data_IF_961533980499
#
_entry.id   IF_961533980499
#
_cell.length_a   1.000
_cell.length_b   1.000
_cell.length_c   1.000
_cell.angle_alpha   90.00
_cell.angle_beta   90.00
_cell.angle_gamma   90.00
#
_symmetry.space_group_name_H-M   'P 1'
#
loop_
_entity.id
_entity.type
_entity.pdbx_description
1 polymer ?
#
# COMPACT_ATOMS: atom_id res chain seq x y z
N UNK A 1 -18.22 -22.76 2.67
CA UNK A 1 -18.09 -21.89 1.86
C UNK A 1 -16.62 -22.22 1.61
N UNK A 2 -16.81 -22.77 -0.13
CA UNK A 2 -15.32 -22.94 -0.33
C UNK A 2 -14.52 -22.34 -0.09
N UNK A 3 -13.37 -22.66 0.06
CA UNK A 3 -11.92 -21.56 0.24
C UNK A 3 -11.66 -21.18 -1.17
N UNK A 4 -11.95 -19.46 -0.98
CA UNK A 4 -11.85 -18.63 -2.62
C UNK A 4 -10.39 -18.57 -2.07
N UNK A 5 -9.19 -18.57 -1.91
CA UNK A 5 -8.00 -18.68 -1.55
C UNK A 5 -7.12 -18.17 -3.24
N UNK A 6 -6.94 -16.91 -3.50
CA UNK A 6 -6.53 -16.65 -4.86
C UNK A 6 -5.08 -17.03 -4.77
N UNK A 7 -4.42 -18.31 -5.11
CA UNK A 7 -2.92 -18.19 -5.33
C UNK A 7 -2.43 -17.06 -6.03
N UNK A 8 -1.57 -16.05 -5.67
CA UNK A 8 -1.20 -15.36 -6.49
C UNK A 8 0.08 -16.27 -7.02
N UNK A 9 1.00 -15.31 -8.34
CA UNK A 9 0.20 -14.59 -9.31
C UNK A 9 -0.62 -15.23 -10.10
N UNK A 10 -1.69 -14.25 -10.25
CA UNK A 10 -2.96 -14.02 -10.79
C UNK A 10 -2.95 -13.63 -12.06
N UNK A 11 -3.56 -14.03 -13.49
CA UNK A 11 -3.76 -12.99 -14.76
C UNK A 11 -4.55 -11.47 -14.21
N UNK A 12 -4.29 -10.53 -14.76
CA UNK A 12 -5.39 -9.82 -14.75
C UNK A 12 -6.86 -9.76 -15.06
N UNK A 13 -6.55 -10.90 -15.63
CA UNK A 13 -8.41 -11.02 -16.43
C UNK A 13 -9.10 -11.86 -15.25
N UNK A 14 -8.16 -13.02 -14.57
CA UNK A 14 -8.59 -13.80 -13.66
C UNK A 14 -8.96 -12.75 -12.06
N UNK A 15 -8.45 -12.33 -12.11
CA UNK A 15 -8.88 -10.98 -10.79
C UNK A 15 -9.53 -10.29 -11.16
N UNK A 16 -9.80 -9.73 -12.73
CA UNK A 16 -11.27 -9.04 -12.56
C UNK A 16 -12.22 -9.87 -12.70
N UNK A 17 -12.00 -11.17 -12.76
CA UNK A 17 -13.09 -12.14 -12.79
C UNK A 17 -13.82 -12.25 -11.11
N UNK A 18 -12.52 -12.41 -10.67
CA UNK A 18 -12.60 -12.88 -9.24
C UNK A 18 -13.60 -11.59 -8.42
N UNK A 19 -12.72 -10.52 -8.60
CA UNK A 19 -13.58 -9.52 -7.83
C UNK A 19 -14.79 -9.20 -8.63
N UNK A 20 -15.31 -9.51 -9.58
CA UNK A 20 -16.85 -9.18 -10.31
C UNK A 20 -17.57 -10.05 -9.92
N UNK A 21 -16.94 -11.75 -9.03
CA UNK A 21 -17.78 -12.49 -8.51
C UNK A 21 -17.78 -12.09 -7.29
N UNK A 22 -17.18 -11.48 -6.60
CA UNK A 22 -17.16 -10.96 -5.02
C UNK A 22 -18.51 -9.83 -5.24
N UNK A 23 -18.24 -8.98 -6.15
CA UNK A 23 -19.35 -7.77 -6.12
C UNK A 23 -20.82 -8.22 -6.82
N UNK A 24 -20.88 -9.47 -6.90
CA UNK A 24 -22.33 -9.95 -7.22
C UNK A 24 -22.62 -11.07 -5.71
N UNK A 25 -22.19 -11.08 -4.91
CA UNK A 25 -22.37 -11.40 -3.70
C UNK A 25 -23.47 -10.50 -2.92
N UNK A 26 -24.49 -10.85 -3.14
CA UNK A 26 -25.53 -10.22 -1.84
C UNK A 26 -25.92 -10.45 -0.43
N UNK A 27 -26.78 -9.77 -0.12
CA UNK A 27 -27.72 -9.82 1.30
C UNK A 27 -26.08 -9.63 2.39
N UNK A 28 -25.22 -8.90 2.07
CA UNK A 28 -24.42 -8.87 2.91
C UNK A 28 -24.38 -7.83 4.18
N UNK A 29 -24.05 -7.81 4.96
CA UNK A 29 -24.41 -6.14 5.96
C UNK A 29 -22.81 -6.66 6.35
N UNK A 30 -22.29 -5.37 6.03
CA UNK A 30 -20.39 -5.04 6.89
C UNK A 30 -21.04 -4.10 8.03
N UNK A 31 -20.46 -4.29 9.14
CA UNK A 31 -20.86 -3.92 10.47
C UNK A 31 -19.16 -3.69 11.29
N UNK A 32 -18.97 -3.05 11.88
CA UNK A 32 -17.85 -2.13 12.85
C UNK A 32 -17.25 -4.14 12.91
N UNK A 33 -17.77 -4.78 13.86
CA UNK A 33 -17.68 -5.99 14.61
C UNK A 33 -17.43 -7.00 13.94
N UNK A 34 -18.50 -7.09 12.69
CA UNK A 34 -18.06 -8.38 11.94
C UNK A 34 -16.56 -7.69 10.72
N UNK A 35 -16.78 -6.46 10.70
CA UNK A 35 -14.84 -6.12 9.66
C UNK A 35 -13.82 -6.38 10.65
N UNK A 36 -14.27 -6.20 11.90
CA UNK A 36 -12.87 -6.28 12.94
C UNK A 36 -12.56 -7.57 12.78
N UNK A 37 -13.49 -8.61 13.07
CA UNK A 37 -13.35 -10.23 12.92
C UNK A 37 -13.14 -10.19 11.98
N UNK A 38 -13.39 -10.08 11.12
CA UNK A 38 -12.41 -10.41 9.70
C UNK A 38 -11.27 -10.28 9.37
N UNK A 39 -11.13 -9.21 9.64
CA UNK A 39 -9.79 -8.30 9.18
C UNK A 39 -8.58 -8.94 10.36
N UNK A 40 -9.22 -9.14 11.69
CA UNK A 40 -8.71 -10.17 12.39
C UNK A 40 -7.86 -11.32 12.54
N UNK A 41 -8.69 -12.61 11.65
CA UNK A 41 -9.14 -13.51 11.09
C UNK A 41 -7.96 -13.80 10.01
N UNK A 42 -8.27 -12.82 9.04
CA UNK A 42 -7.21 -12.80 7.50
C UNK A 42 -5.89 -12.58 8.27
N UNK A 43 -5.08 -11.60 9.50
CA UNK A 43 -4.12 -11.58 9.52
C UNK A 43 -3.80 -12.28 10.43
N UNK A 44 -4.33 -13.21 11.17
CA UNK A 44 -4.04 -14.44 12.05
C UNK A 44 -4.09 -15.80 11.30
N UNK A 45 -5.39 -15.64 10.40
CA UNK A 45 -4.89 -17.45 10.07
C UNK A 45 -3.58 -17.89 9.09
N UNK A 46 -2.70 -17.30 8.63
CA UNK A 46 -1.72 -18.03 7.81
C UNK A 46 -0.38 -17.03 8.67
N UNK A 47 -0.36 -16.36 10.05
CA UNK A 47 0.56 -16.32 10.89
C UNK A 47 1.80 -17.18 10.96
N UNK A 48 3.30 -16.46 9.89
CA UNK A 48 4.41 -17.74 9.89
C UNK A 48 4.79 -17.73 11.68
N UNK A 49 5.32 -19.03 11.74
CA UNK A 49 5.82 -19.62 12.75
C UNK A 49 7.59 -18.96 12.90
N UNK A 50 7.96 -18.80 11.97
CA UNK A 50 9.67 -18.10 11.67
C UNK A 50 9.19 -16.67 11.83
N UNK A 51 10.31 -16.13 12.11
CA UNK A 51 10.31 -14.30 12.10
C UNK A 51 9.85 -13.73 10.66
N UNK A 52 9.02 -13.10 10.70
CA UNK A 52 8.84 -12.28 9.33
C UNK A 52 8.89 -10.72 9.59
N UNK A 53 8.68 -9.89 8.31
CA UNK A 53 8.55 -8.72 8.36
C UNK A 53 7.39 -8.40 8.22
N UNK A 54 6.80 -6.78 8.80
CA UNK A 54 5.88 -5.85 8.48
C UNK A 54 6.42 -4.60 8.15
N UNK A 55 6.34 -4.45 6.73
CA UNK A 55 6.20 -2.56 6.16
C UNK A 55 5.32 -1.83 7.15
N UNK A 56 6.29 -1.43 8.24
CA UNK A 56 5.60 -0.42 9.12
C UNK A 56 6.12 1.33 8.71
N UNK A 57 4.80 1.72 7.91
CA UNK A 57 4.65 3.41 7.73
C UNK A 57 4.24 4.30 8.44
N UNK A 58 4.13 3.60 9.60
CA UNK A 58 3.07 4.77 10.85
C UNK A 58 2.17 4.75 10.28
N UNK A 59 1.16 4.31 9.06
CA UNK A 59 -0.13 4.94 8.50
C UNK A 59 -1.30 3.87 9.59
N UNK A 60 -2.53 4.12 9.54
CA UNK A 60 -3.38 3.17 10.48
C UNK A 60 -2.96 1.53 9.55
N UNK A 61 -3.42 1.21 8.44
CA UNK A 61 -3.24 0.16 8.17
C UNK A 61 -2.11 -0.67 8.60
N UNK A 62 -1.11 -0.39 8.52
CA UNK A 62 0.21 -1.04 8.69
C UNK A 62 0.35 -1.11 10.31
N UNK A 63 -0.13 -0.13 11.28
CA UNK A 63 -0.14 -0.35 12.41
C UNK A 63 -0.84 -1.14 13.01
N UNK A 64 -2.18 -1.67 12.41
CA UNK A 64 -3.19 -2.50 12.47
C UNK A 64 -2.64 -3.34 12.52
N UNK A 65 -2.02 -4.09 11.41
CA UNK A 65 -1.57 -5.19 11.46
C UNK A 65 -0.68 -5.81 12.68
N UNK A 66 0.53 -4.68 12.74
CA UNK A 66 1.41 -4.83 13.76
C UNK A 66 0.77 -4.82 15.22
N UNK A 67 -0.14 -3.86 15.18
CA UNK A 67 -0.68 -4.34 16.56
C UNK A 67 -1.30 -5.77 16.85
N UNK A 68 -2.68 -5.92 16.08
CA UNK A 68 -2.51 -7.66 16.01
C UNK A 68 -1.53 -8.78 16.14
N UNK A 69 -0.35 -8.51 15.02
CA UNK A 69 0.29 -9.55 15.34
C UNK A 69 0.87 -9.96 16.82
N UNK A 70 1.06 -8.60 17.59
CA UNK A 70 1.66 -7.99 18.81
C UNK A 70 1.14 -9.09 19.26
N UNK A 71 -0.38 -8.43 19.50
CA UNK A 71 -1.45 -9.02 20.39
C UNK A 71 -1.60 -11.12 20.76
N UNK A 72 -0.75 -11.63 19.10
CA UNK A 72 -1.10 -12.84 19.44
C UNK A 72 0.99 -13.32 19.34
N UNK A 73 1.25 -12.15 20.15
CA UNK A 73 3.04 -12.88 20.52
C UNK A 73 3.56 -13.37 18.93
N UNK A 74 3.27 -12.77 18.41
CA UNK A 74 4.06 -13.45 16.70
C UNK A 74 5.35 -12.95 16.55
N UNK A 75 6.27 -13.92 15.93
CA UNK A 75 7.86 -14.01 16.11
C UNK A 75 7.76 -12.60 14.87
N UNK A 76 7.79 -11.64 15.10
CA UNK A 76 8.10 -10.53 13.99
C UNK A 76 8.72 -8.81 13.86
N UNK A 77 9.52 -8.33 13.29
CA UNK A 77 10.01 -7.29 12.98
C UNK A 77 9.51 -5.94 12.46
N UNK A 78 10.07 -4.83 12.26
CA UNK A 78 9.21 -3.94 11.32
C UNK A 78 10.23 -3.52 10.83
N UNK A 79 9.72 -2.87 9.63
CA UNK A 79 10.82 -2.72 8.76
C UNK A 79 10.20 -0.77 8.29
N UNK A 80 10.87 0.06 8.24
CA UNK A 80 10.56 1.50 7.75
C UNK A 80 11.81 2.01 7.12
N UNK A 81 11.86 3.04 6.04
CA UNK A 81 12.78 3.43 5.09
C UNK A 81 12.11 5.12 4.54
N UNK A 82 13.31 5.58 5.00
CA UNK A 82 12.78 7.29 4.14
C UNK A 82 14.55 7.87 4.26
N UNK A 83 14.36 8.92 3.22
CA UNK A 83 15.04 10.32 3.70
C UNK A 83 14.97 10.74 4.63
N UNK A 84 16.62 11.15 5.80
CA UNK A 84 16.22 12.23 6.69
C UNK A 84 15.34 13.10 6.83
N UNK A 85 14.84 12.59 8.00
CA UNK A 85 13.66 13.39 8.54
C UNK A 85 12.14 13.29 7.68
N UNK A 86 12.01 12.17 7.05
CA UNK A 86 10.97 12.05 6.18
C UNK A 86 9.66 11.83 8.04
N UNK A 87 8.61 12.12 7.53
CA UNK A 87 7.52 11.92 8.36
C UNK A 87 7.25 10.10 8.45
N UNK A 88 7.23 9.23 7.95
CA UNK A 88 7.09 8.06 7.79
C UNK A 88 7.93 7.40 8.95
N UNK A 89 9.46 7.77 8.57
CA UNK A 89 10.34 7.15 9.47
C UNK A 89 10.35 7.49 11.33
N UNK A 90 9.69 9.03 11.34
CA UNK A 90 9.23 9.70 12.59
C UNK A 90 8.08 8.78 13.13
N UNK A 91 7.16 8.97 12.38
CA UNK A 91 6.05 8.22 13.25
C UNK A 91 6.01 6.55 13.57
N UNK A 92 6.64 5.99 12.31
CA UNK A 92 7.27 4.46 12.46
C UNK A 92 7.59 4.18 14.03
N UNK A 93 8.59 5.46 13.93
CA UNK A 93 9.81 5.15 15.12
C UNK A 93 8.79 5.63 16.25
N UNK A 94 7.64 6.43 16.47
CA UNK A 94 6.89 6.34 17.45
C UNK A 94 6.04 5.40 17.91
N UNK A 95 5.13 5.02 17.03
CA UNK A 95 4.52 3.76 17.18
C UNK A 95 4.95 2.42 17.61
N UNK A 96 6.68 2.17 16.96
CA UNK A 96 7.55 1.18 17.40
C UNK A 96 7.71 1.70 19.13
N UNK A 97 8.25 2.81 19.63
CA UNK A 97 8.16 3.00 21.00
C UNK A 97 6.89 2.94 21.81
N UNK A 98 5.81 3.15 21.64
CA UNK A 98 4.56 3.06 22.11
C UNK A 98 4.19 2.03 22.33
N UNK A 99 3.88 1.07 21.12
CA UNK A 99 4.15 -0.46 20.91
C UNK A 99 4.82 -1.38 21.23
N UNK A 100 6.13 -1.24 21.51
CA UNK A 100 7.18 -1.74 21.74
C UNK A 100 7.73 -2.79 21.05
N UNK A 101 7.42 -2.54 19.72
CA UNK A 101 8.05 -2.96 18.65
C UNK A 101 9.19 -3.16 18.23
N UNK A 102 9.95 -4.29 17.61
CA UNK A 102 11.46 -4.12 17.20
C UNK A 102 11.36 -3.48 15.79
N UNK A 103 11.69 -2.51 15.34
CA UNK A 103 12.09 -1.72 14.23
C UNK A 103 12.97 -1.49 13.61
N UNK A 104 13.37 -2.02 12.70
CA UNK A 104 14.79 -1.86 11.89
C UNK A 104 14.47 -0.58 10.52
N UNK A 105 15.13 0.53 10.99
CA UNK A 105 14.81 1.96 9.59
C UNK A 105 16.15 1.58 9.68
N UNK A 106 16.23 2.64 7.93
CA UNK A 106 17.39 3.09 7.16
C UNK A 106 17.11 4.59 6.58
N UNK A 107 18.04 5.29 7.12
CA UNK A 107 18.08 6.94 6.10
C UNK A 107 18.61 6.19 4.74
N UNK A 108 18.13 7.02 3.72
CA UNK A 108 18.85 6.88 3.04
C UNK A 108 19.43 8.29 1.86
N UNK A 109 20.82 8.91 1.61
CA UNK A 109 21.04 9.80 0.71
C UNK A 109 20.56 9.90 -0.55
N UNK A 110 21.27 10.32 -1.33
CA UNK A 110 20.16 10.51 -2.43
C UNK A 110 21.07 10.34 -4.10
N UNK A 111 22.38 9.78 -3.44
CA UNK A 111 23.43 8.57 -4.40
C UNK A 111 22.51 7.13 -4.37
N UNK A 112 21.95 6.86 -2.88
CA UNK A 112 21.61 5.62 -2.46
C UNK A 112 20.19 5.46 -2.98
N UNK A 113 19.53 7.02 -3.35
CA UNK A 113 18.36 6.47 -3.91
C UNK A 113 18.57 6.53 -5.35
N UNK A 114 19.52 7.09 -6.35
CA UNK A 114 19.69 6.94 -7.71
C UNK A 114 20.13 5.20 -8.00
N UNK A 115 20.71 4.91 -7.11
CA UNK A 115 21.26 3.75 -7.07
C UNK A 115 20.15 2.32 -7.24
N UNK A 116 19.12 2.83 -5.94
CA UNK A 116 18.00 2.05 -5.80
C UNK A 116 16.85 1.91 -7.13
N UNK A 117 16.17 3.62 -7.76
CA UNK A 117 16.09 3.52 -9.13
C UNK A 117 16.63 2.62 -10.23
N UNK A 118 17.98 2.55 -9.95
CA UNK A 118 18.04 2.00 -11.20
C UNK A 118 18.42 0.40 -11.53
N UNK A 119 17.84 -0.24 -9.74
CA UNK A 119 17.76 -1.17 -9.39
C UNK A 119 16.68 -1.53 -9.77
N UNK A 120 15.61 -0.88 -9.88
CA UNK A 120 13.81 -1.11 -9.89
C UNK A 120 13.56 -0.43 -11.05
N UNK A 121 14.18 -0.26 -11.90
CA UNK A 121 13.88 0.19 -13.48
C UNK A 121 14.64 -1.14 -14.18
N UNK A 122 15.87 -2.06 -13.37
CA UNK A 122 15.63 -3.45 -13.72
C UNK A 122 14.65 -4.70 -13.72
N UNK A 123 14.16 -4.22 -12.73
CA UNK A 123 13.37 -5.32 -12.72
C UNK A 123 12.00 -4.81 -12.91
N UNK A 124 11.25 -3.93 -13.24
CA UNK A 124 10.04 -3.96 -13.32
C UNK A 124 10.04 -3.64 -15.49
N UNK A 125 8.90 -3.84 -15.69
CA UNK A 125 8.95 -3.67 -17.73
C UNK A 125 8.66 -2.50 -17.71
N UNK A 126 9.76 -2.34 -18.68
CA UNK A 126 9.41 -1.14 -19.40
C UNK A 126 8.42 -0.13 -19.77
N UNK A 127 7.73 1.10 -19.65
CA UNK A 127 6.52 1.45 -20.40
C UNK A 127 6.25 1.39 -21.49
N UNK A 128 5.37 0.86 -22.13
CA UNK A 128 5.32 1.17 -23.27
C UNK A 128 5.13 3.02 -23.65
N UNK A 129 5.70 3.24 -24.20
CA UNK A 129 5.51 4.94 -23.66
C UNK A 129 4.14 5.47 -25.20
N UNK A 130 3.24 5.25 -23.89
CA UNK A 130 2.24 6.12 -24.48
C UNK A 130 2.17 7.38 -23.70
N UNK A 131 2.24 8.42 -24.04
CA UNK A 131 2.22 9.81 -22.59
C UNK A 131 1.28 9.41 -21.44
N UNK A 132 0.03 9.33 -21.61
CA UNK A 132 -0.50 8.62 -20.65
C UNK A 132 -0.34 7.64 -19.48
N UNK A 133 0.31 6.80 -19.87
CA UNK A 133 1.16 5.51 -18.77
C UNK A 133 1.74 6.18 -17.94
N UNK A 134 2.77 7.32 -18.58
CA UNK A 134 3.96 7.62 -17.49
C UNK A 134 4.01 8.41 -16.42
N UNK A 135 2.53 9.00 -15.91
CA UNK A 135 2.76 9.15 -14.41
C UNK A 135 2.54 7.86 -13.58
N UNK A 136 1.82 6.75 -14.06
CA UNK A 136 1.67 5.52 -13.72
C UNK A 136 3.20 4.92 -13.37
N UNK A 137 3.98 4.53 -14.23
CA UNK A 137 5.15 4.40 -14.27
C UNK A 137 5.96 4.94 -13.19
N UNK A 138 5.59 6.25 -12.98
CA UNK A 138 7.09 6.93 -12.09
C UNK A 138 6.37 6.60 -10.53
N UNK A 139 4.99 6.67 -10.23
CA UNK A 139 4.57 6.27 -9.63
C UNK A 139 4.88 4.77 -9.35
N UNK A 140 4.99 3.60 -10.04
CA UNK A 140 5.88 2.01 -10.10
C UNK A 140 6.95 2.52 -9.91
N UNK A 141 7.76 3.18 -9.99
CA UNK A 141 9.13 2.87 -9.94
C UNK A 141 9.53 3.54 -8.49
N UNK A 142 9.11 5.27 -8.08
CA UNK A 142 9.14 5.40 -6.65
C UNK A 142 8.34 4.37 -5.38
N UNK A 143 7.42 4.05 -5.67
CA UNK A 143 6.72 3.11 -4.82
C UNK A 143 7.82 1.95 -4.82
N UNK A 144 7.77 1.18 -5.86
CA UNK A 144 8.76 0.22 -5.89
C UNK A 144 10.37 0.37 -5.00
N UNK A 145 10.80 1.28 -5.21
CA UNK A 145 11.77 1.73 -4.54
C UNK A 145 11.90 1.93 -2.70
N UNK A 146 10.89 2.49 -2.39
CA UNK A 146 10.42 2.36 -1.02
C UNK A 146 10.32 0.71 -0.70
N UNK A 147 9.67 0.21 -1.51
CA UNK A 147 9.08 -1.71 -1.29
C UNK A 147 10.72 -2.17 -1.09
N UNK A 148 11.50 -2.27 -2.57
CA UNK A 148 12.82 -2.81 -2.57
C UNK A 148 13.60 -2.37 -1.28
N UNK A 149 13.84 -1.06 -0.61
CA UNK A 149 14.67 -1.06 0.19
C UNK A 149 14.13 -1.27 1.56
N UNK A 150 13.00 -1.19 2.08
CA UNK A 150 12.11 -1.24 3.36
C UNK A 150 12.65 -2.89 3.24
N UNK A 151 12.44 -4.37 2.25
CA UNK A 151 12.51 -5.21 2.45
C UNK A 151 13.77 -6.03 1.80
N UNK A 152 14.85 -5.30 1.77
CA UNK A 152 16.76 -5.40 1.68
C UNK A 152 17.18 -5.04 3.03
N UNK A 153 16.27 -4.19 4.04
CA UNK A 153 17.07 -4.40 5.76
C UNK A 153 17.17 -5.90 6.29
N UNK A 154 16.05 -6.63 6.00
CA UNK A 154 16.11 -7.98 6.57
C UNK A 154 16.14 -9.13 5.86
N UNK A 155 16.54 -10.67 6.56
CA UNK A 155 16.33 -11.36 6.23
C UNK A 155 15.08 -12.39 5.69
N UNK A 156 13.59 -11.55 6.64
CA UNK A 156 12.41 -12.18 6.28
C UNK A 156 12.33 -12.84 5.06
N UNK A 157 11.51 -13.83 4.81
CA UNK A 157 11.14 -14.48 3.42
C UNK A 157 9.67 -14.38 3.30
N UNK A 158 9.14 -13.38 4.32
CA UNK A 158 7.84 -13.16 4.51
C UNK A 158 7.62 -11.87 4.88
N UNK A 159 6.84 -10.49 4.02
CA UNK A 159 6.38 -9.30 4.73
C UNK A 159 5.11 -8.93 4.62
N UNK A 160 4.53 -8.41 5.84
CA UNK A 160 3.19 -8.22 5.71
C UNK A 160 2.80 -6.76 5.19
N UNK A 161 1.78 -6.53 4.09
CA UNK A 161 1.81 -5.07 4.17
C UNK A 161 0.25 -4.69 4.25
N UNK A 162 0.49 -2.89 4.11
CA UNK A 162 -1.46 -2.57 4.55
C UNK A 162 -1.97 -2.07 3.02
N UNK A 163 -1.39 -3.00 2.08
CA UNK A 163 -2.15 -2.83 0.52
C UNK A 163 -3.45 -3.70 0.37
N UNK A 164 -4.28 -2.47 0.00
CA UNK A 164 -5.91 -2.82 -0.46
C UNK A 164 -6.46 -2.21 0.55
N UNK A 165 -6.18 -1.79 1.83
CA UNK A 165 -7.01 -1.11 2.83
C UNK A 165 -7.54 0.24 2.05
N UNK A 166 -6.42 0.95 1.00
CA UNK A 166 -7.18 2.33 0.33
C UNK A 166 -8.23 2.07 -0.46
N UNK A 167 -8.38 0.93 -0.88
CA UNK A 167 -9.73 0.39 -2.06
C UNK A 167 -10.76 0.10 -1.14
N UNK A 168 -10.48 -1.26 0.35
CA UNK A 168 -11.83 -1.37 0.74
C UNK A 168 -12.33 -0.09 1.39
N UNK A 169 -11.58 0.92 2.22
CA UNK A 169 -12.20 2.22 2.99
C UNK A 169 -12.13 3.46 2.52
N UNK A 170 -12.07 3.41 1.73
CA UNK A 170 -11.79 4.94 0.85
C UNK A 170 -10.86 5.80 1.17
N UNK A 171 -9.52 5.08 1.14
CA UNK A 171 -8.32 6.06 1.67
C UNK A 171 -7.58 6.66 0.78
N UNK A 172 -8.29 6.79 -0.83
CA UNK A 172 -7.55 7.91 -1.85
C UNK A 172 -8.15 9.36 -2.09
N UNK A 173 -7.18 10.13 -2.09
CA UNK A 173 -7.79 11.34 -2.56
C UNK A 173 -9.07 11.37 -3.91
N UNK A 174 -8.95 11.41 -4.36
CA UNK A 174 -9.98 10.59 -5.83
C UNK A 174 -11.68 10.58 -4.84
N UNK A 175 -11.24 9.70 -3.70
CA UNK A 175 -12.64 9.07 -3.24
C UNK A 175 -13.08 10.57 -2.20
N UNK A 176 -12.26 11.11 -1.71
CA UNK A 176 -13.11 12.52 -1.23
C UNK A 176 -13.61 13.11 -1.86
N UNK A 177 -12.86 13.19 -3.37
CA UNK A 177 -13.60 14.04 -4.43
C UNK A 177 -14.83 13.14 -5.19
N UNK A 178 -14.98 11.84 -4.77
CA UNK A 178 -15.79 11.24 -5.07
C UNK A 178 -17.39 11.47 -4.32
N UNK A 179 -17.56 11.74 -3.11
CA UNK A 179 -18.38 12.14 -1.86
C UNK A 179 -18.70 13.78 -1.96
N UNK A 180 -17.70 14.87 -2.97
CA UNK A 180 -17.84 16.18 -2.37
C UNK A 180 -18.11 16.94 -4.05
N UNK A 181 -17.85 15.91 -4.67
CA UNK A 181 -18.04 16.80 -6.21
C UNK A 181 -18.65 16.10 -7.35
N UNK A 182 -19.55 16.17 -8.07
CA UNK A 182 -19.75 15.60 -9.30
C UNK A 182 -19.16 16.20 -10.69
N UNK A 183 -18.19 15.25 -11.31
CA UNK A 183 -17.61 16.15 -12.05
C UNK A 183 -16.16 15.24 -12.77
N UNK A 184 -15.02 15.37 -12.99
CA UNK A 184 -13.76 14.69 -13.83
C UNK A 184 -12.86 15.21 -12.70
N UNK A 185 -12.31 14.15 -12.57
CA UNK A 185 -10.72 14.64 -11.84
C UNK A 185 -8.95 13.95 -12.50
N UNK A 186 -8.51 14.99 -13.07
CA UNK A 186 -7.81 14.35 -14.10
C UNK A 186 -7.99 13.75 -15.39
N UNK A 187 -9.29 14.35 -16.00
CA UNK A 187 -10.02 13.95 -17.18
C UNK A 187 -10.21 12.13 -17.30
N UNK A 188 -11.04 12.05 -15.82
CA UNK A 188 -11.54 10.69 -15.49
C UNK A 188 -12.71 11.23 -14.87
N UNK A 189 -14.37 10.61 -15.17
CA UNK A 189 -15.44 10.75 -14.69
C UNK A 189 -15.33 10.41 -13.57
N UNK A 190 -16.13 11.15 -12.29
CA UNK A 190 -15.98 10.91 -10.96
C UNK A 190 -17.35 9.96 -10.69
N UNK A 191 -16.84 8.89 -10.74
CA UNK A 191 -18.11 7.67 -9.97
C UNK A 191 -18.39 7.50 -8.53
N UNK A 192 -19.83 7.29 -8.42
CA UNK A 192 -19.72 7.13 -7.08
C UNK A 192 -18.73 6.31 -6.28
N UNK A 193 -18.93 6.58 -4.98
CA UNK A 193 -17.33 6.03 -4.03
C UNK A 193 -17.28 4.92 -4.04
N UNK A 194 -18.87 4.19 -4.34
CA UNK A 194 -19.22 2.63 -4.19
C UNK A 194 -18.43 1.88 -5.58
N UNK A 195 -18.91 2.58 -6.65
CA UNK A 195 -18.70 2.17 -8.26
C UNK A 195 -16.92 2.53 -7.90
N UNK A 196 -16.40 3.69 -7.54
CA UNK A 196 -15.17 3.72 -7.67
C UNK A 196 -14.33 3.02 -7.04
N UNK A 197 -14.53 2.66 -5.67
CA UNK A 197 -13.76 1.59 -4.68
C UNK A 197 -14.13 -0.11 -5.63
N UNK A 198 -15.03 -0.42 -6.39
CA UNK A 198 -14.65 -1.57 -6.82
C UNK A 198 -13.82 -1.78 -7.94
N UNK A 199 -13.64 -0.71 -8.55
CA UNK A 199 -13.26 -0.19 -9.72
C UNK A 199 -11.51 0.09 -9.65
N UNK A 200 -11.80 0.53 -8.08
CA UNK A 200 -10.18 0.30 -7.20
C UNK A 200 -9.13 -0.56 -7.45
N UNK A 201 -10.27 -1.70 -6.88
CA UNK A 201 -10.11 -3.25 -6.50
C UNK A 201 -9.84 -4.09 -7.78
N UNK A 202 -10.59 -3.58 -8.87
CA UNK A 202 -10.24 -4.48 -10.28
C UNK A 202 -8.97 -4.12 -11.02
N UNK A 203 -8.60 -2.81 -10.64
CA UNK A 203 -7.24 -2.43 -10.95
C UNK A 203 -6.15 -2.64 -10.53
N UNK A 204 -6.49 -3.37 -8.80
CA UNK A 204 -5.14 -3.26 -8.29
C UNK A 204 -4.28 -4.27 -8.62
N UNK A 205 -4.71 -5.37 -9.66
CA UNK A 205 -3.78 -6.39 -10.12
C UNK A 205 -2.77 -5.88 -10.25
N UNK A 206 -3.06 -4.93 -11.60
CA UNK A 206 -2.28 -4.16 -13.11
C UNK A 206 -1.23 -3.03 -11.37
N UNK A 207 -1.78 -2.23 -10.81
CA UNK A 207 -1.28 -1.27 -10.23
C UNK A 207 -0.48 -1.22 -9.18
N UNK A 208 -0.83 -2.55 -8.40
CA UNK A 208 -0.48 -2.61 -6.86
C UNK A 208 0.37 -4.46 -6.88
N UNK A 209 -0.36 -4.98 -7.07
CA UNK A 209 -0.19 -6.71 -7.20
C UNK A 209 0.88 -6.89 -7.42
N UNK A 210 1.16 -6.74 -8.81
CA UNK A 210 2.01 -7.35 -10.05
C UNK A 210 3.20 -6.70 -9.57
N UNK A 211 3.09 -5.36 -9.88
CA UNK A 211 4.37 -4.42 -9.48
C UNK A 211 5.04 -5.19 -8.33
N UNK A 212 4.13 -4.95 -7.01
CA UNK A 212 5.13 -5.52 -5.84
C UNK A 212 5.73 -7.20 -5.65
N UNK A 213 4.69 -7.80 -6.66
CA UNK A 213 5.19 -9.22 -6.74
C UNK A 213 6.44 -9.01 -7.66
N UNK A 214 6.74 -8.63 -8.57
CA UNK A 214 8.44 -8.68 -9.32
C UNK A 214 9.20 -8.01 -8.41
N UNK A 215 8.81 -6.81 -7.77
CA UNK A 215 10.12 -6.88 -6.70
C UNK A 215 10.55 -7.46 -5.65
N UNK A 216 9.34 -8.41 -4.39
CA UNK A 216 9.68 -9.38 -4.15
C UNK A 216 10.04 -10.66 -4.51
N UNK A 217 9.37 -11.18 -5.85
CA UNK A 217 10.48 -12.04 -6.44
C UNK A 217 11.68 -12.01 -6.72
N UNK A 218 12.07 -10.70 -6.99
CA UNK A 218 13.82 -10.10 -7.58
C UNK A 218 14.32 -10.28 -6.11
N UNK A 219 13.88 -10.71 -5.22
CA UNK A 219 14.62 -10.78 -3.67
C UNK A 219 14.19 -11.95 -3.15
N UNK A 220 13.15 -13.15 -3.85
CA UNK A 220 13.19 -14.22 -2.83
C UNK A 220 12.38 -14.30 -1.74
N UNK A 221 11.61 -13.26 -1.79
CA UNK A 221 10.83 -12.78 -0.84
C UNK A 221 8.86 -12.96 -1.40
N UNK A 222 8.45 -13.19 -0.04
CA UNK A 222 6.74 -13.18 -0.03
C UNK A 222 6.08 -11.71 0.28
N UNK A 223 5.01 -11.09 -0.20
CA UNK A 223 4.61 -10.37 0.38
C UNK A 223 2.82 -10.71 0.56
N UNK A 224 2.34 -10.54 2.11
CA UNK A 224 1.60 -10.43 2.28
C UNK A 224 0.53 -9.70 2.55
N UNK A 225 -0.68 -9.42 1.84
CA UNK A 225 -1.82 -8.60 2.21
C UNK A 225 -2.92 -8.97 2.72
N UNK A 226 -3.18 -8.89 4.10
CA UNK A 226 -4.59 -8.97 4.80
C UNK A 226 -5.37 -8.43 4.34
N UNK A 227 -5.61 -6.78 4.06
CA UNK A 227 -6.58 -6.75 3.44
C UNK A 227 -7.39 -7.28 1.87
N UNK A 228 -6.50 -7.78 1.34
CA UNK A 228 -6.56 -8.87 0.08
C UNK A 228 -7.54 -9.90 0.88
N UNK A 229 -8.67 -10.40 1.45
CA UNK A 229 -9.38 -11.17 2.17
C UNK A 229 -10.57 -11.17 1.60
N UNK A 230 -11.46 -12.04 0.60
CA UNK A 230 -12.69 -11.82 -0.11
C UNK A 230 -13.41 -11.56 1.14
N UNK A 231 -13.80 -12.48 2.52
CA UNK A 231 -14.53 -11.68 3.00
C UNK A 231 -14.34 -10.59 3.62
N UNK A 232 -13.44 -9.89 4.01
CA UNK A 232 -13.33 -8.41 4.27
C UNK A 232 -13.34 -7.69 3.17
N UNK A 233 -13.47 -7.89 2.19
CA UNK A 233 -13.80 -7.39 0.56
C UNK A 233 -15.25 -7.16 0.92
N UNK A 234 -16.20 -7.97 0.81
CA UNK A 234 -17.39 -8.43 0.63
C UNK A 234 -18.12 -7.24 1.71
N UNK A 235 -17.31 -7.68 3.30
CA UNK A 235 -17.81 -7.16 4.76
C UNK A 235 -17.57 -5.48 4.00
N UNK A 236 -16.64 -5.11 3.68
CA UNK A 236 -15.83 -3.90 3.35
C UNK A 236 -16.86 -3.14 2.10
N UNK A 237 -16.84 -3.47 1.74
CA UNK A 237 -17.52 -3.09 0.09
C UNK A 237 -18.91 -2.84 1.00
N UNK A 238 -19.89 -3.85 1.67
CA UNK A 238 -20.95 -3.85 2.20
C UNK A 238 -21.64 -2.55 2.64
N UNK A 239 -20.20 -1.95 3.11
CA UNK A 239 -20.68 -0.52 4.08
C UNK A 239 -20.93 0.34 3.41
N UNK A 240 -22.12 1.52 3.74
CA UNK A 240 -22.70 2.79 3.80
C UNK A 240 -21.44 3.70 3.55
N UNK A 241 -21.43 4.37 2.18
CA UNK A 241 -20.22 4.96 2.22
C UNK A 241 -20.33 6.69 3.46
N UNK A 242 -21.04 7.12 4.32
CA UNK A 242 -20.78 7.61 5.33
C UNK A 242 -19.52 7.53 6.60
N UNK A 243 -19.76 5.80 6.36
CA UNK A 243 -19.39 5.08 7.34
C UNK A 243 -17.59 4.94 7.01
N UNK A 244 -17.44 4.72 5.92
CA UNK A 244 -16.00 5.10 5.13
C UNK A 244 -15.20 6.09 5.38
N UNK A 245 -15.92 7.29 5.24
CA UNK A 245 -15.41 8.28 4.72
C UNK A 245 -16.42 9.95 4.41
N UNK A 246 -16.37 11.20 5.08
CA UNK A 246 -16.92 12.29 5.31
C UNK A 246 -16.40 13.09 4.59
N UNK A 247 -16.77 14.64 4.69
CA UNK A 247 -16.02 15.70 4.70
C UNK A 247 -14.27 15.95 5.01
N UNK A 248 -14.51 15.18 6.51
CA UNK A 248 -13.23 15.54 7.32
C UNK A 248 -12.34 14.79 7.59
N UNK A 249 -12.55 13.37 7.06
CA UNK A 249 -12.04 12.02 7.46
C UNK A 249 -12.55 10.81 6.57
N UNK A 250 -11.35 10.71 6.12
CA UNK A 250 -10.97 8.95 5.60
C UNK A 250 -11.05 7.74 6.03
N UNK A 251 -11.21 6.62 5.56
CA UNK A 251 -10.79 5.10 6.16
C UNK A 251 -12.39 5.59 7.82
N UNK A 252 -13.13 5.98 8.11
CA UNK A 252 -13.62 6.47 9.35
C UNK A 252 -13.74 5.01 10.00
N UNK A 253 -14.58 3.79 9.41
CA UNK A 253 -14.58 2.90 10.23
C UNK A 253 -13.29 2.01 10.89
N UNK A 254 -12.34 2.05 9.89
CA UNK A 254 -11.18 1.43 9.92
C UNK A 254 -10.22 2.23 11.01
N UNK A 255 -10.22 3.44 11.11
CA UNK A 255 -9.59 4.45 12.20
C UNK A 255 -10.66 4.09 13.86
N UNK A 256 -11.75 3.52 13.71
CA UNK A 256 -12.52 3.77 14.52
C UNK A 256 -12.46 2.15 15.81
N UNK A 257 -12.30 1.12 14.57
CA UNK A 257 -11.45 -0.09 14.96
C UNK A 257 -9.92 -0.03 15.31
N UNK A 258 -9.13 0.99 14.68
CA UNK A 258 -7.67 0.67 14.96
C UNK A 258 -7.98 1.59 16.52
N UNK A 259 -8.88 2.19 16.84
CA UNK A 259 -8.93 3.10 18.32
C UNK A 259 -9.33 1.47 19.18
N UNK A 260 -10.22 1.08 18.86
CA UNK A 260 -10.86 -0.11 19.44
C UNK A 260 -10.04 -1.44 19.98
N UNK A 261 -8.82 -1.14 19.11
CA UNK A 261 -7.82 -2.30 19.32
C UNK A 261 -6.57 -1.92 19.58
N UNK A 262 -6.64 -0.49 20.42
CA UNK A 262 -5.15 0.32 20.88
C UNK A 262 -4.19 0.50 19.95
N UNK A 263 -4.61 0.98 18.70
CA UNK A 263 -3.82 1.55 17.95
C UNK A 263 -3.47 2.84 18.23
N UNK A 264 -2.37 3.16 18.72
CA UNK A 264 -1.91 4.78 18.96
C UNK A 264 -2.69 5.65 17.86
N UNK A 265 -2.89 6.81 18.51
CA UNK A 265 -3.75 8.01 17.91
C UNK A 265 -2.61 8.88 16.73
N UNK A 266 -1.08 8.68 16.83
CA UNK A 266 -0.03 8.83 16.07
C UNK A 266 -0.80 8.08 15.05
N UNK A 267 -0.94 6.78 14.84
CA UNK A 267 -1.64 5.85 13.74
C UNK A 267 -2.41 6.23 13.06
N UNK A 268 -3.57 6.41 14.10
CA UNK A 268 -5.17 5.88 14.06
C UNK A 268 -5.63 7.29 13.46
N UNK A 269 -4.90 8.29 13.73
CA UNK A 269 -5.51 9.85 13.27
C UNK A 269 -4.74 10.37 12.08
N UNK A 270 -3.53 9.88 11.68
CA UNK A 270 -2.65 10.15 10.88
C UNK A 270 -3.15 10.76 9.15
N UNK A 271 -3.05 11.26 8.60
CA UNK A 271 -3.49 11.94 7.37
C UNK A 271 -3.11 10.77 6.60
N UNK A 272 -3.51 9.99 5.71
CA UNK A 272 -2.73 9.20 4.84
C UNK A 272 -1.71 10.01 3.70
N UNK A 273 -0.84 9.68 3.15
CA UNK A 273 0.51 9.88 2.39
C UNK A 273 0.59 8.72 1.70
N UNK A 274 0.84 8.38 0.26
CA UNK A 274 1.47 7.59 -0.34
C UNK A 274 2.74 7.25 0.08
N UNK A 275 3.54 5.81 -0.15
CA UNK A 275 4.67 5.10 0.47
C UNK A 275 6.10 6.17 -0.19
N UNK A 276 6.29 7.00 -1.63
CA UNK A 276 7.08 7.87 -1.42
C UNK A 276 6.94 8.90 -1.08
N UNK A 277 5.19 9.32 -0.80
CA UNK A 277 6.01 11.13 -0.18
C UNK A 277 5.88 10.80 1.30
N UNK A 278 5.24 9.39 2.30
CA UNK A 278 5.59 9.53 3.62
C UNK A 278 7.49 9.14 3.25
N UNK A 279 7.84 8.37 2.97
CA UNK A 279 9.42 8.46 2.68
C UNK A 279 10.37 9.31 2.30
N UNK A 280 9.48 10.35 1.38
CA UNK A 280 10.52 11.65 0.92
C UNK A 280 11.21 11.43 -0.18
N UNK A 281 10.79 9.79 -0.58
CA UNK A 281 11.57 9.35 -1.95
C UNK A 281 11.12 10.04 -3.08
N UNK A 282 10.00 10.61 -3.45
CA UNK A 282 9.28 11.66 -4.43
C UNK A 282 9.98 13.06 -4.57
N UNK A 283 10.65 13.48 -3.38
CA UNK A 283 11.46 14.34 -3.08
C UNK A 283 12.70 14.31 -3.49
N UNK A 284 12.98 13.25 -3.05
CA UNK A 284 14.58 12.93 -3.49
C UNK A 284 14.51 13.06 -5.03
N UNK A 285 13.70 11.90 -5.96
CA UNK A 285 13.84 12.17 -6.74
C UNK A 285 13.95 13.84 -7.43
N UNK A 286 13.17 14.29 -6.96
CA UNK A 286 12.92 15.48 -7.51
C UNK A 286 14.49 16.55 -7.05
N UNK A 287 14.45 16.64 -6.50
CA UNK A 287 16.29 16.85 -6.49
C UNK A 287 17.15 16.59 -7.39
N UNK A 288 17.26 14.99 -7.53
CA UNK A 288 18.33 14.05 -8.34
C UNK A 288 17.78 14.41 -9.69
N UNK A 289 16.35 14.77 -9.94
CA UNK A 289 16.08 15.40 -11.76
C UNK A 289 16.77 16.87 -11.35
N UNK A 290 17.03 17.78 -10.91
CA UNK A 290 17.43 19.06 -10.70
C UNK A 290 18.95 18.90 -10.65
N UNK A 291 19.59 17.95 -9.94
CA UNK A 291 21.10 18.29 -9.94
C UNK A 291 21.77 17.62 -10.88
N UNK A 292 20.50 16.54 -11.78
CA UNK A 292 21.60 16.07 -13.03
C UNK A 292 21.02 16.82 -14.35
N UNK A 293 20.37 18.02 -14.33
CA UNK A 293 20.48 19.08 -15.02
C UNK A 293 18.58 18.66 -15.77
N UNK A 294 17.95 18.45 -15.59
CA UNK A 294 16.53 17.85 -15.92
C UNK A 294 15.46 18.81 -15.32
N UNK A 295 14.22 19.10 -15.99
CA UNK A 295 13.19 20.05 -15.70
C UNK A 295 12.03 19.29 -15.47
N UNK A 296 12.08 17.82 -15.63
CA UNK A 296 10.69 17.19 -15.60
C UNK A 296 11.58 15.80 -15.43
N UNK A 297 11.23 15.15 -14.28
CA UNK A 297 11.26 13.73 -13.51
C UNK A 297 11.11 12.27 -14.82
N UNK A 298 10.17 12.72 -15.56
CA UNK A 298 9.84 12.01 -16.60
C UNK A 298 11.49 11.77 -17.53
N UNK A 299 12.06 12.62 -17.61
CA UNK A 299 13.37 13.10 -18.27
C UNK A 299 14.92 12.50 -17.71
N UNK A 300 14.62 12.56 -16.61
CA UNK A 300 15.48 12.05 -15.84
C UNK A 300 15.40 10.47 -15.68
N UNK A 301 14.08 10.02 -15.24
CA UNK A 301 13.74 8.62 -15.30
C UNK A 301 14.10 7.67 -16.75
N UNK A 302 13.78 8.72 -18.05
CA UNK A 302 14.16 8.18 -19.26
C UNK A 302 15.58 8.05 -18.98
N UNK A 303 16.45 9.07 -18.90
CA UNK A 303 18.19 8.90 -18.84
C UNK A 303 18.60 7.98 -18.18
N UNK A 304 17.70 7.56 -17.01
CA UNK A 304 17.95 5.95 -16.82
C UNK A 304 17.93 4.65 -16.87
N UNK A 305 16.71 4.87 -18.06
CA UNK A 305 16.13 3.85 -18.53
C UNK A 305 17.43 3.73 -19.58
N UNK A 306 17.99 4.91 -20.20
CA UNK A 306 18.46 4.61 -21.05
C UNK A 306 19.96 4.08 -20.93
N UNK A 307 20.45 4.63 -19.86
CA UNK A 307 21.84 3.90 -19.36
C UNK A 307 21.64 2.84 -19.03
N UNK A 308 20.90 1.91 -18.80
CA UNK A 308 20.73 0.57 -18.66
C UNK A 308 20.92 -0.55 -20.18
N UNK A 309 21.16 0.35 -21.15
CA UNK A 309 21.45 -0.45 -22.28
C UNK A 309 23.26 0.17 -22.76
N UNK A 310 23.82 0.03 -21.61
CA UNK A 310 25.18 0.05 -22.03
C UNK A 310 25.65 -1.03 -20.57
#
# INVERSE_FOLDING_TARGET
>A
MPKLQIELPISEANWIKHIETLQNIENIVGTKQNITTALKTSIIRDLPKEPFGILLSGGVDSSIIAKICKDQEAPFRCFCVGIKGSEDLKVSKEIARILKLELITKEFELDEIEQLLLKVIKILPKPIIRDDNYIEYMVKVSVSAVLLSAMSLGDEKIFYSGIGAEELFAGYQRHVKSVSERGTWRGIDIKGLQEESWEGLKRMNNLVISRDKLISDSMRKEIVSPYIDDKLIILAMSLPTDKKIDSNSNKKILREIAKDLGVPKEASERKKKGAQYGSSFDKAITKLTKINGFKLKKRYLDSLIAKKKV
#
